data_IF_893075236700
#
_entry.id   IF_893075236700
#
_cell.length_a   1.000
_cell.length_b   1.000
_cell.length_c   1.000
_cell.angle_alpha   90.00
_cell.angle_beta   90.00
_cell.angle_gamma   90.00
#
_symmetry.space_group_name_H-M   'P 1'
#
loop_
_entity.id
_entity.type
_entity.pdbx_description
1 polymer ?
#
# COMPACT_ATOMS: atom_id res chain seq x y z
N UNK A 1 1.94 -1.73 -20.05
CA UNK A 1 1.26 -2.22 -19.39
C UNK A 1 0.03 -1.29 -19.33
N UNK A 2 -0.78 -1.33 -19.75
CA UNK A 2 -2.21 0.01 -19.36
C UNK A 2 -1.97 -0.32 -18.04
N UNK A 3 -2.41 0.36 -16.85
CA UNK A 3 -2.17 0.19 -15.55
C UNK A 3 -4.32 0.62 -15.76
N UNK A 4 -4.93 -0.59 -15.48
CA UNK A 4 -6.30 -0.30 -14.94
C UNK A 4 -6.61 1.37 -14.08
N UNK A 5 -7.42 2.20 -14.86
CA UNK A 5 -8.03 3.45 -13.93
C UNK A 5 -7.71 2.94 -12.92
N UNK A 6 -7.24 3.64 -11.73
CA UNK A 6 -7.33 3.50 -10.26
C UNK A 6 -8.30 4.19 -9.65
N UNK A 7 -9.45 3.81 -9.78
CA UNK A 7 -10.67 3.82 -8.74
C UNK A 7 -10.17 4.23 -7.64
N UNK A 8 -10.27 5.13 -7.18
CA UNK A 8 -9.68 5.95 -5.67
C UNK A 8 -10.61 6.28 -4.95
N UNK A 9 -12.22 5.41 -5.47
CA UNK A 9 -13.07 5.74 -4.58
C UNK A 9 -13.72 4.57 -4.48
N UNK A 10 -13.95 4.60 -2.96
CA UNK A 10 -14.53 3.26 -2.18
C UNK A 10 -15.98 2.87 -3.15
N UNK A 11 -16.32 1.57 -2.98
CA UNK A 11 -17.77 1.23 -3.32
C UNK A 11 -18.54 0.81 -2.21
N UNK A 12 -19.82 0.89 -2.61
CA UNK A 12 -20.30 -0.07 -1.32
C UNK A 12 -20.67 -1.77 -1.42
N UNK A 13 -19.85 -2.17 -2.10
CA UNK A 13 -19.69 -3.94 -2.26
C UNK A 13 -18.41 -4.06 -1.35
N UNK A 14 -17.18 -3.15 -1.26
CA UNK A 14 -15.76 -3.36 -1.11
C UNK A 14 -15.80 -3.98 0.68
N UNK A 15 -15.23 -4.67 1.08
CA UNK A 15 -14.91 -5.37 2.00
C UNK A 15 -13.59 -4.30 2.90
N UNK A 16 -14.04 -4.04 4.09
CA UNK A 16 -13.33 -2.51 4.65
C UNK A 16 -12.66 -3.21 5.82
N UNK A 17 -10.98 -3.28 5.88
CA UNK A 17 -10.74 -3.46 7.49
C UNK A 17 -9.44 -2.59 7.67
N UNK A 18 -9.64 -2.21 9.16
CA UNK A 18 -8.81 -1.45 9.28
C UNK A 18 -7.04 -1.68 9.67
N UNK A 19 -6.09 -1.19 9.37
CA UNK A 19 -4.70 -2.17 10.06
C UNK A 19 -4.32 -0.68 10.76
N UNK A 20 -2.90 -1.05 10.44
CA UNK A 20 -1.60 -0.26 10.56
C UNK A 20 -0.78 0.38 9.34
N UNK A 21 -0.53 1.46 8.74
CA UNK A 21 0.48 2.07 7.95
C UNK A 21 1.86 1.61 8.10
N UNK A 22 2.49 0.47 7.47
CA UNK A 22 3.62 0.23 7.55
C UNK A 22 4.47 1.41 7.07
N UNK A 23 4.64 2.27 6.17
CA UNK A 23 5.35 2.84 5.45
C UNK A 23 6.05 3.97 5.82
N UNK A 24 6.19 4.25 7.15
CA UNK A 24 7.42 4.58 7.82
C UNK A 24 7.23 4.45 9.72
N UNK A 25 7.51 5.44 10.11
CA UNK A 25 7.86 4.83 11.69
C UNK A 25 6.71 5.70 12.63
N UNK A 26 5.89 6.37 11.81
CA UNK A 26 4.49 6.63 12.20
C UNK A 26 3.13 5.86 12.43
N UNK A 27 3.37 4.64 11.95
CA UNK A 27 2.75 4.03 12.16
C UNK A 27 0.94 4.39 12.16
N UNK A 28 0.54 4.80 11.37
CA UNK A 28 -0.97 5.64 11.40
C UNK A 28 -1.81 4.47 11.15
N UNK A 29 -2.87 5.18 11.81
CA UNK A 29 -3.79 3.50 11.45
C UNK A 29 -4.87 3.77 10.30
N UNK A 30 -4.99 3.18 9.09
CA UNK A 30 -5.65 3.05 7.75
C UNK A 30 -7.07 2.30 8.21
N UNK A 31 -7.47 2.54 7.29
CA UNK A 31 -8.81 2.00 6.51
C UNK A 31 -8.74 1.32 5.17
N UNK A 32 -8.51 0.19 4.41
CA UNK A 32 -8.48 -0.89 3.70
C UNK A 32 -9.68 -1.19 2.85
N UNK A 33 -9.90 -0.81 1.53
CA UNK A 33 -11.07 -1.31 1.17
C UNK A 33 -10.39 -2.61 -0.13
N UNK A 34 -11.15 -3.60 0.09
CA UNK A 34 -10.22 -4.66 -0.70
C UNK A 34 -11.77 -5.27 -1.28
N UNK A 35 -11.61 -5.29 -2.77
CA UNK A 35 -12.67 -5.53 -3.52
C UNK A 35 -12.05 -6.70 -3.83
N UNK A 36 -12.48 -8.49 -4.43
CA UNK A 36 -12.25 -9.45 -4.72
C UNK A 36 -10.69 -10.38 -4.22
N UNK A 37 -10.23 -10.06 -2.67
CA UNK A 37 -8.93 -9.76 -2.36
C UNK A 37 -7.68 -8.55 -2.78
N UNK A 38 -8.42 -7.96 -3.44
CA UNK A 38 -7.55 -6.95 -3.60
C UNK A 38 -7.42 -5.82 -3.27
N UNK A 39 -6.60 -5.24 -2.30
CA UNK A 39 -6.36 -3.72 -1.70
C UNK A 39 -7.40 -2.73 -3.29
N UNK A 40 -8.03 -2.02 -3.10
CA UNK A 40 -8.42 -0.89 -3.91
C UNK A 40 -8.50 0.64 -3.43
N UNK A 41 -8.13 0.47 -2.06
CA UNK A 41 -8.11 2.07 -1.97
C UNK A 41 -7.58 2.33 -0.23
N UNK A 42 -6.77 2.93 -0.01
CA UNK A 42 -6.57 3.15 1.39
C UNK A 42 -6.48 4.60 1.87
N UNK A 43 -7.40 4.71 2.83
CA UNK A 43 -7.38 5.98 3.79
C UNK A 43 -7.00 5.94 5.43
N UNK A 44 -6.83 7.50 6.07
CA UNK A 44 -6.61 7.38 7.87
C UNK A 44 -7.91 6.69 7.91
N UNK A 45 -7.65 6.02 8.98
CA UNK A 45 -8.82 5.95 10.20
C UNK A 45 -9.10 6.99 10.96
N UNK A 46 -10.32 7.25 10.47
CA UNK A 46 -10.55 8.39 11.98
C UNK A 46 -11.30 7.85 13.20
N UNK A 47 -11.13 6.72 13.07
CA UNK A 47 -11.44 6.52 14.46
C UNK A 47 -10.16 6.04 15.29
N UNK A 48 -9.01 6.01 14.63
CA UNK A 48 -7.70 5.77 14.89
C UNK A 48 -7.24 7.08 16.23
N UNK A 49 -6.56 7.59 17.50
CA UNK A 49 -6.90 8.34 18.32
C UNK A 49 -5.50 8.96 18.08
N UNK A 50 -4.77 8.39 17.11
CA UNK A 50 -3.52 9.87 17.15
C UNK A 50 -3.50 10.31 15.89
N UNK A 51 -4.07 9.82 14.79
CA UNK A 51 -4.04 10.00 13.64
C UNK A 51 -5.38 10.71 12.84
N UNK A 52 -6.02 10.36 13.68
CA UNK A 52 -7.42 10.51 13.70
C UNK A 52 -8.50 10.61 11.84
N UNK A 53 -7.52 10.12 11.20
CA UNK A 53 -8.22 9.96 9.61
C UNK A 53 -6.72 10.78 8.65
N UNK A 54 -6.14 11.52 8.97
CA UNK A 54 -5.67 12.20 8.79
C UNK A 54 -4.08 10.85 8.17
N UNK A 55 -4.05 11.10 6.91
CA UNK A 55 -2.78 9.96 6.13
C UNK A 55 -1.90 10.79 5.15
N UNK A 56 -0.82 10.73 5.13
CA UNK A 56 -0.17 11.46 4.41
C UNK A 56 0.24 10.67 3.00
N UNK A 57 0.73 11.12 1.57
CA UNK A 57 0.56 10.85 0.39
C UNK A 57 1.43 9.66 0.71
N UNK A 58 2.52 9.36 1.27
CA UNK A 58 3.34 7.40 1.63
C UNK A 58 2.64 6.72 1.62
N UNK A 59 1.58 6.74 2.92
CA UNK A 59 0.62 5.78 3.12
C UNK A 59 -0.40 5.92 2.30
N UNK A 60 -0.82 7.07 1.13
CA UNK A 60 -2.06 6.57 0.57
C UNK A 60 -1.41 5.93 -0.85
N UNK A 61 -0.21 6.23 -1.40
CA UNK A 61 0.89 5.77 -1.84
C UNK A 61 1.15 4.28 -2.24
N UNK A 62 0.71 3.61 -1.00
CA UNK A 62 1.18 2.61 -0.36
C UNK A 62 0.47 1.08 -1.39
N UNK A 63 -0.82 1.52 -1.55
CA UNK A 63 -0.94 0.38 -2.70
C UNK A 63 -0.32 0.25 -3.93
N UNK A 64 0.49 1.17 -4.41
CA UNK A 64 1.46 1.33 -5.54
C UNK A 64 2.65 -0.05 -5.05
N UNK A 65 3.12 0.43 -4.01
CA UNK A 65 4.16 -0.52 -3.83
C UNK A 65 3.73 -1.83 -3.55
N UNK A 66 2.63 -1.91 -2.72
CA UNK A 66 1.96 -3.26 -2.71
C UNK A 66 1.95 -4.37 -3.95
N UNK A 67 1.37 -3.53 -5.08
CA UNK A 67 1.32 -4.16 -6.76
C UNK A 67 2.14 -3.95 -7.79
N UNK A 68 3.27 -3.04 -6.75
CA UNK A 68 4.37 -3.13 -7.90
C UNK A 68 5.07 -4.09 -8.75
N UNK A 69 4.71 -4.31 -10.41
CA UNK A 69 5.47 -4.85 -10.62
C UNK A 69 7.70 -5.01 -10.32
N UNK A 70 7.67 -4.06 -9.85
CA UNK A 70 9.37 -4.08 -9.81
C UNK A 70 9.62 -4.46 -7.79
N UNK A 71 8.63 -5.09 -7.20
CA UNK A 71 8.43 -5.36 -5.61
C UNK A 71 9.25 -6.59 -5.56
N UNK A 72 9.78 -7.12 -4.90
CA UNK A 72 10.39 -7.85 -4.44
C UNK A 72 10.03 -9.03 -3.71
N UNK A 73 9.26 -10.52 -4.45
CA UNK A 73 8.62 -11.10 -3.25
C UNK A 73 9.58 -12.21 -3.04
N UNK A 74 11.07 -12.20 -2.95
CA UNK A 74 11.72 -13.25 -3.04
C UNK A 74 12.87 -12.55 -2.45
N UNK A 75 13.94 -13.45 -1.89
CA UNK A 75 15.31 -13.10 -1.49
C UNK A 75 15.91 -12.93 -2.74
N UNK A 76 16.71 -12.15 -2.69
CA UNK A 76 17.91 -12.07 -3.90
C UNK A 76 19.01 -12.41 -3.45
N UNK A 77 20.20 -13.62 -4.54
CA UNK A 77 21.42 -13.40 -4.31
C UNK A 77 22.12 -12.68 -5.67
N UNK A 78 23.24 -11.76 -5.03
CA UNK A 78 23.71 -11.22 -5.86
C UNK A 78 24.52 -12.02 -6.61
N UNK A 79 24.59 -11.53 -8.02
CA UNK A 79 25.45 -12.67 -9.31
C UNK A 79 26.68 -11.62 -10.06
N UNK A 80 26.34 -10.89 -9.66
CA UNK A 80 27.47 -9.61 -10.31
C UNK A 80 28.21 -8.90 -9.29
N UNK A 81 29.09 -8.39 -9.63
CA UNK A 81 29.99 -7.09 -8.82
C UNK A 81 29.16 -6.16 -8.36
N UNK A 82 29.62 -5.39 -6.95
CA UNK A 82 28.84 -4.85 -5.87
C UNK A 82 28.70 -3.55 -6.69
N UNK A 83 27.36 -2.99 -6.43
CA UNK A 83 27.33 -1.39 -7.23
C UNK A 83 26.11 -1.91 -8.25
N UNK A 84 26.53 -2.94 -9.02
CA UNK A 84 25.99 -3.19 -10.04
C UNK A 84 24.63 -3.57 -10.59
N UNK A 85 23.92 -3.84 -9.54
CA UNK A 85 22.67 -4.21 -9.18
C UNK A 85 22.20 -5.74 -9.91
N UNK A 86 23.38 -6.92 -10.45
CA UNK A 86 22.74 -7.72 -10.75
C UNK A 86 22.65 -9.06 -9.91
N UNK A 87 21.20 -9.37 -9.77
CA UNK A 87 20.36 -10.57 -9.15
C UNK A 87 20.30 -11.73 -9.69
#
# INVERSE_FOLDING_TARGET
>A
MQQPALNLSPSPGDEVKTTTCYMCACRCGIRVWIKDGQIRYIQGNPDHPVNKGVLCAKGSAGIMQHYSPARLDKPLLRVGERGKGEF
#
